data_IF_220750030451
#
_entry.id   IF_220750030451
#
_cell.length_a   1.000
_cell.length_b   1.000
_cell.length_c   1.000
_cell.angle_alpha   90.00
_cell.angle_beta   90.00
_cell.angle_gamma   90.00
#
_symmetry.space_group_name_H-M   'P 1'
#
loop_
_entity.id
_entity.type
_entity.pdbx_description
1 polymer ?
#
# COMPACT_ATOMS: atom_id res chain seq x y z
N UNK A 1 12.52 -19.25 8.00
CA UNK A 1 12.40 -17.88 8.58
C UNK A 1 12.01 -16.89 7.63
N UNK A 2 11.26 -16.18 8.85
CA UNK A 2 9.84 -15.57 8.19
C UNK A 2 10.72 -14.15 7.10
N UNK A 3 9.91 -14.62 5.68
CA UNK A 3 10.04 -13.17 4.88
C UNK A 3 9.13 -11.78 5.64
N UNK A 4 9.60 -10.65 6.32
CA UNK A 4 9.18 -9.94 6.53
C UNK A 4 9.12 -8.83 5.40
N UNK A 5 8.37 -8.61 4.80
CA UNK A 5 7.58 -8.06 3.92
C UNK A 5 7.51 -6.37 4.59
N UNK A 6 7.33 -5.54 3.88
CA UNK A 6 6.87 -3.67 4.44
C UNK A 6 6.01 -3.71 5.13
N UNK A 7 4.95 -4.89 5.45
CA UNK A 7 4.30 -4.95 7.00
C UNK A 7 4.05 -6.25 7.44
N UNK A 8 4.26 -6.42 8.92
CA UNK A 8 3.87 -7.23 10.06
C UNK A 8 2.72 -7.51 9.56
N UNK A 9 2.22 -9.00 9.62
CA UNK A 9 0.72 -9.50 10.20
C UNK A 9 0.10 -8.99 11.21
N UNK A 10 1.44 -8.99 12.55
CA UNK A 10 0.77 -8.56 13.45
C UNK A 10 0.55 -7.35 13.91
N UNK A 11 1.40 -6.35 12.69
CA UNK A 11 0.86 -4.99 12.80
C UNK A 11 -0.40 -4.62 12.00
N UNK A 12 -0.69 -4.98 11.10
CA UNK A 12 -2.06 -5.13 10.45
C UNK A 12 -3.20 -5.61 11.21
N UNK A 13 -3.12 -7.00 11.61
CA UNK A 13 -4.18 -7.50 12.89
C UNK A 13 -4.24 -6.41 13.72
N UNK A 14 -3.03 -6.08 14.84
CA UNK A 14 -3.87 -4.95 15.21
C UNK A 14 -4.18 -3.54 15.05
N UNK A 15 -4.32 -3.06 14.02
CA UNK A 15 -4.70 -2.12 13.15
C UNK A 15 -6.38 -2.66 12.66
N UNK A 16 -6.38 -3.81 12.30
CA UNK A 16 -7.42 -3.94 12.20
C UNK A 16 -8.88 -4.44 13.38
N UNK A 17 -8.41 -4.67 14.24
CA UNK A 17 -8.94 -4.69 15.90
C UNK A 17 -9.21 -3.62 16.34
N UNK A 18 -8.42 -2.74 16.21
CA UNK A 18 -8.73 -1.10 16.40
C UNK A 18 -10.09 -0.80 16.88
N UNK A 19 -10.51 0.07 17.95
CA UNK A 19 -11.82 0.74 17.80
C UNK A 19 -11.76 1.96 17.11
N UNK A 20 -11.35 2.04 16.22
CA UNK A 20 -11.61 3.50 15.40
C UNK A 20 -12.07 3.41 13.97
N UNK A 21 -12.52 4.27 13.51
CA UNK A 21 -13.08 3.94 11.95
C UNK A 21 -12.38 3.83 10.46
N UNK A 22 -13.27 3.10 9.93
CA UNK A 22 -12.07 2.49 8.29
C UNK A 22 -11.37 3.40 7.22
N UNK A 23 -11.25 4.85 7.80
CA UNK A 23 -10.89 5.79 6.66
C UNK A 23 -9.10 5.98 8.10
N UNK A 24 -9.78 5.90 9.72
CA UNK A 24 -8.35 5.90 10.24
C UNK A 24 -7.36 4.56 10.48
N UNK A 25 -7.78 3.75 10.58
CA UNK A 25 -7.58 2.04 10.32
C UNK A 25 -6.61 2.57 8.63
N UNK A 26 -7.39 2.73 7.60
CA UNK A 26 -6.69 3.11 6.36
C UNK A 26 -4.99 4.02 5.98
N UNK A 27 -5.37 5.20 7.32
CA UNK A 27 -4.67 5.87 7.32
C UNK A 27 -3.53 5.16 8.04
N UNK A 28 -3.53 4.93 9.01
CA UNK A 28 -2.28 3.66 10.23
C UNK A 28 -1.77 3.25 9.27
N UNK A 29 -2.49 2.17 8.66
CA UNK A 29 -2.17 1.30 7.34
C UNK A 29 -1.05 2.20 6.45
N UNK A 30 -1.43 3.07 5.60
CA UNK A 30 -0.81 3.71 4.87
C UNK A 30 0.74 4.49 5.83
N UNK A 31 0.49 5.29 6.75
CA UNK A 31 1.48 5.53 7.67
C UNK A 31 2.60 4.69 8.20
N UNK A 32 2.37 3.39 8.17
CA UNK A 32 3.18 2.14 8.65
C UNK A 32 3.82 1.62 7.29
N UNK A 33 3.32 1.53 6.20
CA UNK A 33 3.68 1.21 4.61
C UNK A 33 4.80 2.27 4.56
N UNK A 34 4.28 3.35 4.51
CA UNK A 34 5.51 4.73 4.18
C UNK A 34 6.78 4.54 5.02
N UNK A 35 6.35 4.38 6.05
CA UNK A 35 7.67 3.92 7.28
C UNK A 35 8.84 3.38 6.82
N UNK A 36 8.07 1.93 6.87
CA UNK A 36 8.96 0.84 6.48
C UNK A 36 9.71 1.10 4.87
N UNK A 37 8.46 1.38 4.16
CA UNK A 37 8.73 1.36 2.45
C UNK A 37 10.07 2.31 2.02
N UNK A 38 9.89 3.21 2.87
CA UNK A 38 10.86 4.66 2.68
C UNK A 38 12.23 5.22 3.30
N UNK A 39 12.07 4.65 4.43
CA UNK A 39 12.87 4.66 5.60
C UNK A 39 13.45 3.13 5.91
N UNK A 40 12.58 2.32 5.49
CA UNK A 40 13.87 0.93 5.85
C UNK A 40 14.97 0.87 4.69
N UNK A 41 16.12 0.83 5.18
CA UNK A 41 17.14 0.25 4.57
C UNK A 41 17.42 -1.18 4.41
N UNK A 42 16.14 -1.93 4.71
CA UNK A 42 16.29 -3.30 4.54
C UNK A 42 16.55 -3.99 3.50
N UNK A 43 17.07 -5.22 3.37
CA UNK A 43 17.43 -6.07 2.72
C UNK A 43 16.15 -6.62 2.18
N UNK A 44 15.11 -6.30 2.98
CA UNK A 44 13.89 -6.94 2.82
C UNK A 44 12.76 -6.14 1.76
N UNK A 45 13.22 -4.86 1.66
CA UNK A 45 13.01 -3.75 0.86
C UNK A 45 13.23 -4.10 -0.64
N UNK A 46 14.44 -4.11 -0.21
CA UNK A 46 15.10 -4.62 -1.74
C UNK A 46 15.12 -5.80 -2.17
N UNK A 47 14.98 -6.56 -1.67
CA UNK A 47 14.32 -7.69 -2.05
C UNK A 47 13.32 -7.84 -2.99
N UNK A 48 12.00 -7.59 -2.43
CA UNK A 48 10.65 -6.82 -2.26
C UNK A 48 10.51 -6.00 -3.67
N UNK A 49 11.38 -5.00 -3.94
CA UNK A 49 11.40 -4.33 -5.31
C UNK A 49 12.32 -5.11 -6.31
N UNK A 50 12.93 -5.94 -6.08
CA UNK A 50 13.27 -6.58 -7.30
C UNK A 50 12.49 -7.59 -7.91
N UNK A 51 11.73 -8.36 -6.71
CA UNK A 51 10.75 -9.21 -7.01
C UNK A 51 9.38 -8.71 -8.02
N UNK A 52 9.05 -7.09 -7.33
CA UNK A 52 8.28 -6.82 -7.98
C UNK A 52 9.02 -6.56 -9.53
N UNK A 53 9.58 -5.92 -10.25
CA UNK A 53 10.08 -5.98 -11.15
C UNK A 53 10.41 -7.07 -12.11
N UNK A 54 10.67 -8.23 -11.41
CA UNK A 54 11.04 -9.18 -12.01
C UNK A 54 11.09 -10.64 -10.71
N UNK A 55 9.88 -11.05 -10.98
CA UNK A 55 9.22 -12.40 -9.99
C UNK A 55 10.12 -13.67 -10.41
N UNK A 56 10.72 -14.31 -9.01
CA UNK A 56 10.87 -15.20 -9.07
C UNK A 56 9.70 -16.66 -8.80
N UNK A 57 9.82 -18.02 -9.47
CA UNK A 57 8.64 -18.79 -8.98
C UNK A 57 8.46 -19.32 -7.66
N UNK A 58 9.44 -18.63 -6.94
CA UNK A 58 9.30 -18.89 -5.10
C UNK A 58 8.61 -17.51 -4.88
N UNK A 59 8.79 -16.49 -5.09
CA UNK A 59 8.17 -15.25 -4.84
C UNK A 59 6.67 -15.36 -5.39
N UNK A 60 6.13 -16.04 -6.89
CA UNK A 60 4.88 -16.06 -7.35
C UNK A 60 4.11 -17.14 -6.24
N UNK A 61 4.41 -18.36 -5.75
CA UNK A 61 4.02 -19.20 -4.61
C UNK A 61 4.04 -18.60 -3.34
N UNK A 62 4.91 -17.76 -2.71
CA UNK A 62 4.73 -16.72 -1.98
C UNK A 62 3.61 -15.69 -1.81
N UNK A 63 3.22 -14.97 -3.09
CA UNK A 63 2.37 -14.28 -3.17
C UNK A 63 0.78 -15.21 -3.04
N UNK A 64 1.01 -16.25 -3.52
CA UNK A 64 -0.23 -17.42 -3.47
C UNK A 64 -0.89 -17.56 -2.17
N UNK A 65 0.28 -17.99 -1.60
CA UNK A 65 0.02 -18.95 0.17
C UNK A 65 0.18 -17.47 1.15
N UNK A 66 0.62 -16.32 0.94
CA UNK A 66 0.76 -15.65 2.24
C UNK A 66 0.66 -13.84 1.93
N UNK A 67 0.52 -13.58 0.97
CA UNK A 67 -0.02 -12.54 0.36
C UNK A 67 -2.11 -11.98 1.11
N UNK A 68 -2.30 -13.38 0.33
CA UNK A 68 -3.64 -13.76 0.32
C UNK A 68 -4.52 -13.32 2.02
N UNK A 69 -3.78 -14.01 3.09
CA UNK A 69 -3.88 -14.10 4.46
C UNK A 69 -3.34 -12.63 4.68
N UNK A 70 -2.60 -11.97 4.39
CA UNK A 70 -2.42 -10.68 5.22
C UNK A 70 -3.19 -9.31 3.99
N UNK A 71 -3.68 -9.76 2.66
CA UNK A 71 -4.38 -8.91 2.18
C UNK A 71 -6.05 -8.62 2.86
N UNK A 72 -6.41 -9.97 3.08
CA UNK A 72 -7.80 -9.94 3.47
C UNK A 72 -7.76 -8.79 4.61
N UNK A 73 -7.43 -8.38 5.71
CA UNK A 73 -8.18 -7.64 7.11
C UNK A 73 -8.40 -6.14 6.02
N UNK A 74 -6.87 -5.98 5.53
CA UNK A 74 -6.59 -4.97 4.89
C UNK A 74 -8.16 -4.46 3.60
N UNK A 75 -8.54 -5.30 2.57
CA UNK A 75 -9.59 -5.27 1.92
C UNK A 75 -10.44 -5.69 2.58
N UNK A 76 -10.68 -5.94 3.92
CA UNK A 76 -12.23 -5.81 4.82
C UNK A 76 -12.26 -4.50 5.14
N UNK A 77 -11.17 -3.29 5.45
CA UNK A 77 -10.81 -2.38 5.81
C UNK A 77 -11.46 -1.55 5.07
N UNK A 78 -11.13 -1.50 3.78
CA UNK A 78 -11.25 -0.92 2.73
C UNK A 78 -12.54 -1.09 1.80
N UNK A 79 -13.26 -2.11 2.23
CA UNK A 79 -14.52 -2.35 1.96
C UNK A 79 -15.32 -1.45 2.78
N UNK A 80 -15.17 -1.79 3.72
CA UNK A 80 -15.84 -0.82 5.07
C UNK A 80 -16.18 0.56 4.80
N UNK A 81 -14.56 0.94 4.18
CA UNK A 81 -14.43 2.66 4.09
C UNK A 81 -15.32 2.91 2.98
N UNK A 82 -15.74 2.16 2.14
CA UNK A 82 -15.94 2.37 0.50
C UNK A 82 -17.19 2.10 0.86
N UNK A 83 -17.98 1.68 2.15
CA UNK A 83 -19.44 1.32 1.98
C UNK A 83 -19.47 -0.18 0.97
N UNK A 84 -18.80 -0.93 0.55
CA UNK A 84 -19.15 -1.89 -0.33
C UNK A 84 -19.17 -3.18 0.61
N UNK A 85 -19.80 -4.73 0.15
CA UNK A 85 -19.75 -6.03 0.78
C UNK A 85 -18.32 -6.73 0.39
N UNK A 86 -18.10 -7.52 1.14
CA UNK A 86 -16.32 -7.67 1.68
C UNK A 86 -15.88 -8.36 0.31
N UNK A 87 -16.60 -9.06 -0.38
CA UNK A 87 -15.93 -9.99 -1.72
C UNK A 87 -16.75 -9.04 -2.61
N UNK A 88 -17.02 -7.30 -2.63
CA UNK A 88 -16.95 -6.96 -4.46
C UNK A 88 -15.86 -6.81 -4.88
N UNK A 89 -15.93 -6.80 -6.14
CA UNK A 89 -14.76 -7.18 -7.29
C UNK A 89 -14.47 -5.58 -7.14
N UNK A 90 -14.91 -4.32 -7.03
CA UNK A 90 -14.78 -3.27 -7.10
C UNK A 90 -13.15 -2.94 -5.77
N UNK A 91 -13.57 -3.68 -4.72
CA UNK A 91 -12.52 -3.40 -3.59
C UNK A 91 -10.89 -3.74 -4.29
N UNK A 92 -10.49 -4.80 -4.40
CA UNK A 92 -9.17 -5.21 -4.84
C UNK A 92 -8.81 -4.02 -5.78
N UNK A 93 -9.98 -3.82 -6.88
CA UNK A 93 -9.53 -2.62 -7.42
C UNK A 93 -9.28 -1.58 -7.13
N UNK A 94 -9.72 -1.18 -6.64
CA UNK A 94 -9.32 0.48 -5.53
C UNK A 94 -8.47 0.28 -4.90
N UNK A 95 -7.79 -1.17 -4.45
CA UNK A 95 -6.85 -1.23 -3.56
C UNK A 95 -5.55 -1.18 -4.47
N UNK A 96 -5.67 -1.81 -5.43
CA UNK A 96 -4.57 -1.56 -6.04
C UNK A 96 -4.73 -0.55 -6.73
N UNK A 97 -5.58 0.88 -7.52
CA UNK A 97 -5.07 2.06 -7.36
C UNK A 97 -4.70 2.91 -6.95
N UNK A 98 -5.23 2.75 -5.23
CA UNK A 98 -4.60 3.62 -3.77
C UNK A 98 -3.38 3.13 -3.56
N UNK A 99 -2.97 1.40 -4.27
CA UNK A 99 -1.15 1.16 -3.96
C UNK A 99 -0.37 1.90 -4.98
N UNK A 100 -0.62 1.67 -6.31
CA UNK A 100 -0.10 2.06 -7.17
C UNK A 100 0.87 3.64 -7.30
N UNK A 101 0.72 4.13 -6.70
CA UNK A 101 1.15 5.38 -6.33
C UNK A 101 2.47 5.45 -5.79
N UNK A 102 1.91 4.93 -4.52
CA UNK A 102 3.25 4.43 -3.34
C UNK A 102 4.22 3.34 -3.74
N UNK A 103 4.16 2.72 -4.86
CA UNK A 103 4.77 1.49 -5.65
C UNK A 103 5.51 1.87 -6.24
N UNK A 104 5.19 3.12 -7.22
CA UNK A 104 5.70 3.76 -8.41
C UNK A 104 7.28 4.65 -7.12
N UNK A 105 6.57 5.11 -6.41
CA UNK A 105 6.94 6.03 -5.10
C UNK A 105 8.33 5.28 -4.41
N UNK A 106 7.97 3.97 -3.97
CA UNK A 106 9.11 3.49 -4.22
C UNK A 106 10.10 2.62 -4.92
N UNK A 107 10.10 2.21 -5.98
CA UNK A 107 10.60 1.99 -7.15
C UNK A 107 11.29 3.49 -7.48
N UNK A 108 11.04 4.36 -7.50
CA UNK A 108 12.10 5.86 -7.83
C UNK A 108 12.83 6.49 -6.75
N UNK A 109 12.68 5.67 -5.29
CA UNK A 109 13.73 5.84 -4.28
C UNK A 109 15.08 4.99 -5.18
N UNK A 110 14.73 4.23 -5.53
CA UNK A 110 16.10 3.71 -5.92
C UNK A 110 16.87 3.96 -6.95
N UNK A 111 18.14 4.75 -6.77
CA UNK A 111 18.90 5.68 -7.56
C UNK A 111 18.97 5.33 -8.91
N UNK A 112 18.37 4.27 -9.33
CA UNK A 112 18.55 4.59 -11.07
C UNK A 112 17.06 4.81 -11.50
N UNK A 113 15.97 4.65 -11.02
CA UNK A 113 14.93 5.04 -11.84
C UNK A 113 14.55 6.40 -11.08
N UNK A 114 14.71 6.92 -9.92
CA UNK A 114 14.50 8.29 -9.47
C UNK A 114 15.81 9.23 -10.42
N UNK A 115 16.39 8.53 -10.63
CA UNK A 115 17.52 9.76 -12.22
C UNK A 115 16.74 9.62 -13.36
N UNK A 116 15.96 8.58 -13.78
CA UNK A 116 15.14 8.68 -14.76
C UNK A 116 13.88 9.21 -14.79
N UNK A 117 13.23 8.82 -14.05
CA UNK A 117 11.96 9.33 -14.01
C UNK A 117 11.61 11.02 -13.52
N UNK A 118 12.36 11.45 -12.29
CA UNK A 118 12.16 12.60 -11.44
C UNK A 118 13.18 13.59 -11.64
N UNK A 119 14.38 13.07 -12.14
CA UNK A 119 15.60 14.16 -12.45
C UNK A 119 16.31 14.07 -10.74
N UNK A 120 15.68 13.24 -9.92
CA UNK A 120 15.87 13.59 -8.34
C UNK A 120 16.91 12.90 -7.49
N UNK A 121 18.22 12.56 -7.38
CA UNK A 121 18.74 12.14 -7.40
C UNK A 121 19.43 12.12 -5.59
N UNK A 122 18.81 12.86 -5.03
CA UNK A 122 18.91 12.96 -3.92
C UNK A 122 17.38 13.58 -3.31
N UNK A 123 16.92 12.71 -2.45
CA UNK A 123 16.13 13.34 -1.75
C UNK A 123 16.30 13.79 -0.49
N UNK A 124 16.60 14.89 0.76
CA UNK A 124 16.39 14.59 1.86
C UNK A 124 15.58 13.64 2.65
N UNK A 125 15.23 13.76 3.85
CA UNK A 125 14.64 12.95 4.77
C UNK A 125 13.07 13.83 4.89
N UNK A 126 12.97 14.85 4.64
CA UNK A 126 11.69 16.18 4.92
C UNK A 126 11.38 15.89 3.76
N UNK A 127 12.11 16.16 1.94
CA UNK A 127 11.04 16.26 0.76
C UNK A 127 10.91 14.63 0.65
N UNK A 128 10.75 13.30 1.22
CA UNK A 128 10.60 12.35 0.99
C UNK A 128 9.19 11.76 1.78
N UNK A 129 9.24 12.94 2.56
CA UNK A 129 8.02 12.85 3.76
C UNK A 129 6.92 13.49 3.05
N UNK A 130 7.16 14.72 2.87
CA UNK A 130 6.43 15.67 2.00
C UNK A 130 5.28 15.12 0.40
N UNK A 131 6.20 14.24 0.37
CA UNK A 131 5.64 13.76 -1.35
C UNK A 131 4.80 12.44 -0.80
N UNK A 132 5.60 11.94 0.45
CA UNK A 132 4.79 10.51 1.01
C UNK A 132 3.10 11.35 1.39
N UNK A 133 3.14 12.44 2.18
CA UNK A 133 1.59 12.85 2.74
C UNK A 133 0.66 13.69 1.52
N UNK A 134 1.57 14.23 0.23
CA UNK A 134 0.86 14.23 -0.61
C UNK A 134 0.46 12.98 -1.47
N UNK A 135 0.90 11.94 -1.15
CA UNK A 135 0.66 10.77 -2.03
C UNK A 135 -0.90 10.34 -1.33
N UNK A 136 -0.35 10.02 0.17
CA UNK A 136 -1.54 10.02 1.25
C UNK A 136 -3.19 10.59 0.65
N UNK A 137 -2.58 12.00 0.55
CA UNK A 137 -3.96 12.66 -0.04
C UNK A 137 -4.74 12.63 -1.14
N UNK A 138 -3.75 12.43 -2.26
CA UNK A 138 -4.34 12.23 -3.54
C UNK A 138 -4.99 10.30 -3.42
N UNK A 139 -4.19 9.49 -2.77
CA UNK A 139 -4.72 8.21 -2.57
C UNK A 139 -6.41 8.65 -1.73
N UNK A 140 -6.49 9.43 -0.96
CA UNK A 140 -7.75 9.42 -0.27
C UNK A 140 -8.83 9.99 -0.71
N UNK A 141 -8.41 11.39 -1.38
CA UNK A 141 -9.24 12.42 -2.20
C UNK A 141 -10.16 11.01 -3.90
N UNK A 142 -8.97 10.13 -4.05
CA UNK A 142 -9.31 8.99 -5.29
C UNK A 142 -10.68 8.21 -4.42
N UNK A 143 -10.15 7.38 -3.36
CA UNK A 143 -11.28 6.89 -2.59
C UNK A 143 -12.52 7.28 -2.34
N UNK A 144 -12.12 8.44 -1.90
CA UNK A 144 -13.51 9.40 -1.39
C UNK A 144 -14.62 9.36 -2.63
N UNK A 145 -13.88 10.32 -3.71
CA UNK A 145 -14.37 9.82 -5.01
C UNK A 145 -14.92 8.59 -5.84
N UNK A 146 -14.44 7.93 -5.50
CA UNK A 146 -14.82 6.23 -6.00
C UNK A 146 -15.95 5.64 -4.58
N UNK A 147 -16.30 5.87 -3.37
CA UNK A 147 -17.52 5.76 -2.21
C UNK A 147 -17.91 6.23 -2.88
N UNK A 148 -18.17 7.99 -3.48
CA UNK A 148 -19.55 8.60 -3.57
C UNK A 148 -19.67 7.84 -4.82
N UNK A 149 -19.12 7.84 -6.24
CA UNK A 149 -19.75 7.29 -7.18
C UNK A 149 -20.39 5.87 -7.16
N UNK A 150 -19.75 4.95 -6.03
CA UNK A 150 -20.36 3.56 -5.93
C UNK A 150 -21.74 3.73 -5.17
N UNK A 151 -21.46 4.47 -3.77
CA UNK A 151 -23.08 4.82 -3.55
C UNK A 151 -24.29 5.57 -4.06
N UNK A 152 -24.24 5.56 -5.69
CA UNK A 152 -25.25 5.97 -6.68
C UNK A 152 -25.87 5.17 -7.02
N UNK A 153 -25.21 3.98 -7.41
CA UNK A 153 -25.39 2.85 -8.36
C UNK A 153 -26.11 1.63 -7.57
N UNK A 154 -26.66 2.31 -6.15
CA UNK A 154 -27.59 0.86 -5.66
C UNK A 154 -28.90 1.13 -5.41
N UNK A 155 -29.26 1.92 -7.10
CA UNK A 155 -30.88 1.83 -7.40
C UNK A 155 -31.48 1.18 -8.12
#
# INVERSE_FOLDING_TARGET
>A
EVYHYVLSPVEIETIYHMDIGPREKLMKLLDLYVKEALFSESWQVKVSIRELINPSDVFTRFVESYIGRKLTPVLDILSSYLGLPAHDARVPRAFLAALSPFLIFLLSGHRQMGLVMYGLSKRDRKEKMEEADLLKEFVFAGLDRLKEKWKGKEK
#
